data_IF_366750673986
#
_entry.id   IF_366750673986
#
_cell.length_a   1.000
_cell.length_b   1.000
_cell.length_c   1.000
_cell.angle_alpha   90.00
_cell.angle_beta   90.00
_cell.angle_gamma   90.00
#
_symmetry.space_group_name_H-M   'P 1'
#
loop_
_entity.id
_entity.type
_entity.pdbx_description
1 polymer ?
#
# COMPACT_ATOMS: atom_id res chain seq x y z
N UNK A 1 23.89 -6.18 -4.80
CA UNK A 1 23.12 -5.71 -3.66
C UNK A 1 21.35 -6.32 -3.09
N UNK A 2 21.05 -7.01 -2.04
CA UNK A 2 20.15 -7.78 -1.94
C UNK A 2 18.91 -7.14 -2.41
N UNK A 3 18.10 -7.64 -3.24
CA UNK A 3 16.50 -7.28 -4.05
C UNK A 3 15.85 -6.87 -2.98
N UNK A 4 15.80 -7.69 -1.82
CA UNK A 4 14.33 -7.54 -0.30
C UNK A 4 14.90 -6.53 -0.23
N UNK A 5 16.47 -5.92 0.30
CA UNK A 5 16.43 -4.95 1.03
C UNK A 5 16.46 -3.32 0.75
N UNK A 6 16.67 -3.49 -0.88
CA UNK A 6 15.97 -2.02 -1.37
C UNK A 6 14.61 -1.92 -1.42
N UNK A 7 13.29 -2.99 -2.11
CA UNK A 7 12.42 -3.08 -1.73
C UNK A 7 12.06 -2.50 -0.21
N UNK A 8 12.30 -3.00 0.72
CA UNK A 8 12.15 -2.78 2.34
C UNK A 8 12.09 -1.56 2.55
N UNK A 9 13.67 -0.61 1.98
CA UNK A 9 14.20 0.39 2.52
C UNK A 9 12.87 1.47 1.53
N UNK A 10 12.69 0.82 0.21
CA UNK A 10 11.58 1.86 -0.86
C UNK A 10 10.36 1.88 0.38
N UNK A 11 9.70 0.74 0.41
CA UNK A 11 8.53 0.93 1.02
C UNK A 11 8.59 1.58 2.62
N UNK A 12 9.41 1.35 3.45
CA UNK A 12 9.22 2.26 4.71
C UNK A 12 9.56 4.07 4.35
N UNK A 13 10.08 4.33 3.15
CA UNK A 13 10.49 5.53 3.08
C UNK A 13 9.04 6.25 1.83
N UNK A 14 8.28 5.38 1.55
CA UNK A 14 6.72 5.77 1.39
C UNK A 14 5.71 5.76 2.04
N UNK A 15 6.33 4.86 3.17
CA UNK A 15 5.12 4.60 4.01
C UNK A 15 4.95 5.79 5.29
N UNK A 16 6.46 5.87 5.45
CA UNK A 16 7.04 7.06 6.64
C UNK A 16 6.40 8.33 5.96
N UNK A 17 7.00 8.97 4.77
CA UNK A 17 6.31 10.52 4.03
C UNK A 17 4.92 10.18 4.19
N UNK A 18 3.74 8.73 3.70
CA UNK A 18 2.68 8.96 3.87
C UNK A 18 2.45 9.62 5.57
N UNK A 19 2.72 8.87 6.21
CA UNK A 19 1.88 8.77 7.98
C UNK A 19 2.65 10.70 8.46
N UNK A 20 3.64 11.03 7.40
CA UNK A 20 4.08 12.78 8.06
C UNK A 20 3.17 12.97 7.22
N UNK A 21 2.56 12.91 5.98
CA UNK A 21 1.93 13.78 5.23
C UNK A 21 0.17 13.77 5.33
N UNK A 22 -0.37 12.62 6.50
CA UNK A 22 -1.70 12.87 6.74
C UNK A 22 -2.68 13.69 7.47
N UNK A 23 -3.71 14.25 7.29
CA UNK A 23 -4.02 15.38 7.75
C UNK A 23 -5.05 15.29 8.53
N UNK A 24 -6.02 13.77 8.84
CA UNK A 24 -7.19 13.62 9.30
C UNK A 24 -7.23 12.55 10.11
N UNK A 25 -7.83 12.19 11.25
CA UNK A 25 -8.04 10.81 11.92
C UNK A 25 -9.51 10.72 11.34
N UNK A 26 -10.33 10.81 10.49
CA UNK A 26 -11.40 10.41 9.99
C UNK A 26 -11.02 8.97 9.18
N UNK A 27 -11.74 7.97 9.43
CA UNK A 27 -11.63 6.67 8.84
C UNK A 27 -11.72 6.73 7.53
N UNK A 28 -12.70 7.28 6.91
CA UNK A 28 -13.05 7.61 5.55
C UNK A 28 -11.69 8.16 4.47
N UNK A 29 -11.22 9.32 5.38
CA UNK A 29 -9.97 10.10 4.73
C UNK A 29 -9.05 8.96 4.86
N UNK A 30 -8.73 8.26 5.70
CA UNK A 30 -7.35 7.46 6.05
C UNK A 30 -7.13 6.43 4.86
N UNK A 31 -8.91 5.91 4.63
CA UNK A 31 -9.18 4.30 3.67
C UNK A 31 -8.73 4.98 2.11
N UNK A 32 -9.36 6.40 2.31
CA UNK A 32 -8.88 6.97 0.91
C UNK A 32 -7.66 7.23 0.79
N UNK A 33 -6.98 8.07 1.54
CA UNK A 33 -5.47 8.77 1.11
C UNK A 33 -4.82 7.25 0.92
N UNK A 34 -4.66 5.53 1.96
CA UNK A 34 -3.96 4.58 1.53
C UNK A 34 -3.90 4.23 0.79
N UNK A 35 -5.68 4.35 0.28
CA UNK A 35 -5.83 3.57 -1.25
C UNK A 35 -5.09 4.36 -2.46
N UNK A 36 -5.20 5.87 -2.26
CA UNK A 36 -4.53 6.28 -3.71
C UNK A 36 -2.92 6.11 -3.16
N UNK A 37 -2.44 5.81 -2.56
CA UNK A 37 -1.14 5.36 -1.85
C UNK A 37 -1.02 4.22 -3.06
N UNK A 38 -1.22 3.23 -2.43
CA UNK A 38 -1.18 1.57 -3.11
C UNK A 38 -1.46 1.64 -4.55
N UNK A 39 -2.74 2.55 -4.54
CA UNK A 39 -3.07 2.81 -6.30
C UNK A 39 -2.05 2.94 -7.33
N UNK A 40 -1.00 4.26 -6.39
CA UNK A 40 -0.27 4.88 -7.21
C UNK A 40 1.28 3.73 -7.57
N UNK A 41 1.65 3.28 -6.61
CA UNK A 41 2.55 2.48 -6.23
C UNK A 41 2.23 1.46 -7.20
N UNK A 42 1.18 1.35 -7.36
CA UNK A 42 0.59 -0.20 -8.57
C UNK A 42 0.90 0.13 -10.08
N UNK A 43 0.64 1.37 -9.98
CA UNK A 43 0.47 2.08 -11.32
C UNK A 43 1.97 2.30 -11.88
N UNK A 44 2.79 2.71 -11.04
CA UNK A 44 4.14 3.10 -11.55
C UNK A 44 4.99 1.90 -11.52
N UNK A 45 4.51 0.75 -11.24
CA UNK A 45 4.76 -0.89 -11.47
C UNK A 45 4.02 -1.83 -12.45
N UNK A 46 3.03 -0.56 -12.81
CA UNK A 46 2.59 -1.59 -14.38
C UNK A 46 1.90 -2.75 -13.57
N UNK A 47 1.30 -2.68 -12.75
CA UNK A 47 0.72 -3.95 -12.16
C UNK A 47 -1.03 -3.35 -11.84
N UNK A 48 -1.49 -2.47 -12.18
CA UNK A 48 -2.70 -2.33 -11.64
C UNK A 48 -3.35 -2.77 -13.16
N UNK A 49 -4.42 -3.28 -12.86
CA UNK A 49 -5.57 -2.89 -13.99
C UNK A 49 -6.62 -1.41 -13.80
N UNK A 50 -6.66 -1.10 -14.65
CA UNK A 50 -7.24 0.17 -14.55
C UNK A 50 -8.73 0.54 -13.70
N UNK A 51 -9.36 -0.39 -14.32
CA UNK A 51 -10.68 -0.95 -13.92
C UNK A 51 -11.02 -1.63 -12.09
N UNK A 52 -11.25 -0.67 -11.59
CA UNK A 52 -12.11 -0.88 -10.21
C UNK A 52 -11.10 -1.05 -9.21
N UNK A 53 -9.68 -1.10 -9.38
CA UNK A 53 -8.37 -1.33 -8.65
C UNK A 53 -8.60 -0.83 -7.36
N UNK A 54 -8.13 1.10 -7.67
CA UNK A 54 -8.76 1.46 -6.39
C UNK A 54 -10.00 1.42 -5.55
N UNK A 55 -10.76 1.15 -6.06
CA UNK A 55 -11.94 0.25 -5.27
C UNK A 55 -11.91 -0.64 -4.73
N UNK A 56 -11.71 -1.71 -4.83
CA UNK A 56 -11.08 -3.03 -4.47
C UNK A 56 -9.95 -2.81 -3.01
N UNK A 57 -9.18 -2.19 -3.30
CA UNK A 57 -7.92 -1.53 -2.33
C UNK A 57 -8.57 -0.42 -0.99
N UNK A 58 -9.62 0.30 -1.22
CA UNK A 58 -10.56 0.75 -0.46
C UNK A 58 -11.11 -0.22 0.17
N UNK A 59 -11.85 -0.81 -0.25
CA UNK A 59 -12.52 -2.01 0.77
C UNK A 59 -11.81 -3.43 1.62
N UNK A 60 -10.79 -3.44 0.71
CA UNK A 60 -9.36 -4.33 1.51
C UNK A 60 -9.08 -3.43 2.65
N UNK A 61 -8.74 -2.26 3.01
CA UNK A 61 -8.36 -1.90 3.53
C UNK A 61 -9.47 -1.43 5.25
N UNK A 62 -10.57 -1.30 4.58
CA UNK A 62 -11.98 -1.09 5.38
C UNK A 62 -12.24 -2.49 6.18
N UNK A 63 -12.10 -3.67 5.52
CA UNK A 63 -11.88 -5.01 6.11
C UNK A 63 -10.55 -4.91 7.07
N UNK A 64 -9.44 -4.94 6.64
CA UNK A 64 -8.60 -4.47 7.85
C UNK A 64 -8.30 -4.27 8.76
N UNK A 65 -9.19 -2.32 8.54
CA UNK A 65 -9.77 -1.87 10.13
C UNK A 65 -10.31 -2.67 10.57
N UNK A 66 -11.65 -3.46 10.35
CA UNK A 66 -12.64 -4.01 11.00
C UNK A 66 -12.28 -5.19 11.64
N UNK A 67 -11.66 -5.93 11.16
CA UNK A 67 -10.89 -6.87 11.45
C UNK A 67 -9.55 -6.94 12.78
N UNK A 68 -9.34 -5.63 12.77
CA UNK A 68 -8.09 -5.51 13.89
C UNK A 68 -8.58 -3.87 14.61
N UNK A 69 -10.01 -3.54 14.75
CA UNK A 69 -10.51 -2.74 15.52
C UNK A 69 -10.45 -2.84 17.12
N UNK A 70 -10.04 -3.78 17.24
CA UNK A 70 -9.71 -3.98 18.66
C UNK A 70 -8.50 -4.03 19.57
N UNK A 71 -7.60 -3.93 18.61
CA UNK A 71 -5.80 -3.53 18.89
C UNK A 71 -5.32 -2.50 18.12
N UNK A 72 -5.81 -2.38 17.22
CA UNK A 72 -4.55 -0.93 16.26
C UNK A 72 -5.96 -0.05 15.80
N UNK A 73 -5.50 1.23 15.46
CA UNK A 73 -6.44 2.37 15.22
C UNK A 73 -6.11 2.03 13.95
N UNK A 74 -7.67 3.12 13.38
CA UNK A 74 -7.50 2.74 11.54
C UNK A 74 -6.81 3.23 11.22
N UNK A 75 -5.68 4.37 11.54
CA UNK A 75 -4.26 4.57 10.91
C UNK A 75 -3.65 3.67 10.71
N UNK A 76 -2.90 2.86 11.75
CA UNK A 76 -2.26 1.79 12.20
C UNK A 76 -2.64 0.64 11.48
N UNK A 77 -3.55 0.13 11.36
CA UNK A 77 -4.30 -0.79 10.44
C UNK A 77 -4.18 -0.39 9.14
N UNK A 78 -4.60 0.77 8.54
CA UNK A 78 -3.77 1.50 7.20
C UNK A 78 -2.46 1.13 6.95
N UNK A 79 -1.50 1.76 7.51
CA UNK A 79 -0.28 1.56 7.70
C UNK A 79 0.02 0.19 7.08
N UNK A 80 -0.26 -0.90 7.81
CA UNK A 80 0.50 -2.13 8.35
C UNK A 80 0.08 -2.71 6.90
N UNK A 81 -1.66 -2.81 6.42
CA UNK A 81 -2.13 -2.82 5.04
C UNK A 81 -1.23 -2.44 4.53
N UNK A 82 -0.92 -1.06 3.72
CA UNK A 82 -0.14 -0.48 2.78
C UNK A 82 1.29 -1.01 2.40
N UNK A 83 1.70 -0.89 4.18
CA UNK A 83 2.97 -1.46 3.97
C UNK A 83 3.42 -2.69 3.42
N UNK A 84 2.42 -3.82 3.96
CA UNK A 84 2.55 -5.15 3.23
C UNK A 84 2.35 -5.49 1.71
N UNK A 85 1.26 -4.40 1.74
CA UNK A 85 0.92 -4.63 0.14
C UNK A 85 2.10 -3.93 -1.20
N UNK A 86 2.88 -2.56 -0.72
CA UNK A 86 3.53 -2.04 -1.35
C UNK A 86 4.95 -2.82 -1.39
N UNK A 87 5.52 -3.58 -0.42
CA UNK A 87 6.36 -4.41 -0.09
C UNK A 87 6.26 -5.43 -1.42
N UNK A 88 5.38 -6.64 -1.39
CA UNK A 88 5.16 -7.52 -1.90
C UNK A 88 5.37 -6.94 -3.39
N UNK A 89 4.38 -5.85 -3.72
CA UNK A 89 4.44 -5.49 -5.18
C UNK A 89 5.72 -5.20 -5.60
N UNK A 90 6.93 -4.64 -4.55
CA UNK A 90 8.51 -3.80 -5.31
C UNK A 90 8.85 -5.45 -5.21
N UNK A 91 8.59 -6.50 -4.16
CA UNK A 91 9.80 -7.74 -4.33
C UNK A 91 9.41 -8.44 -5.47
N UNK A 92 7.91 -8.70 -6.60
CA UNK A 92 7.29 -9.36 -6.76
C UNK A 92 7.84 -8.64 -8.19
N UNK A 93 7.90 -7.00 -8.47
CA UNK A 93 8.03 -6.36 -9.55
C UNK A 93 8.83 -6.67 -10.49
N UNK A 94 10.14 -6.10 -9.51
CA UNK A 94 11.65 -7.04 -9.99
C UNK A 94 11.87 -8.33 -10.25
N UNK A 95 10.85 -9.54 -10.22
CA UNK A 95 11.12 -10.62 -10.91
C UNK A 95 10.35 -11.02 -12.37
N UNK A 96 9.22 -9.70 -12.50
CA UNK A 96 8.41 -9.84 -14.13
C UNK A 96 9.29 -9.33 -15.09
N UNK A 97 10.41 -7.90 -14.53
CA UNK A 97 10.72 -7.13 -16.05
C UNK A 97 12.24 -8.10 -16.35
N UNK A 98 12.47 -9.21 -16.43
CA UNK A 98 12.74 -10.05 -17.23
C UNK A 98 12.45 -11.19 -18.09
N UNK A 99 10.81 -10.88 -17.88
CA UNK A 99 9.81 -12.01 -19.47
C UNK A 99 9.06 -10.24 -19.89
N UNK A 100 9.35 -10.25 -21.08
CA UNK A 100 9.00 -10.05 -21.83
C UNK A 100 9.38 -10.87 -23.29
N UNK A 101 9.38 -11.53 -24.16
CA UNK A 101 9.81 -12.49 -25.49
C UNK A 101 9.72 -11.63 -26.02
#
# INVERSE_FOLDING_TARGET
MNNVKQSSERTNKLIDNAVKNHQSDDEDYIIDYFAELIFSVKTELGVAQATNAKSTIKNAIKNEIKIRSNCMTALDSAVVFARRIIYFNLVLSLKTAWRLP
#
